data_IF_385629796633
#
_entry.id   IF_385629796633
#
_cell.length_a   1.000
_cell.length_b   1.000
_cell.length_c   1.000
_cell.angle_alpha   90.00
_cell.angle_beta   90.00
_cell.angle_gamma   90.00
#
_symmetry.space_group_name_H-M   'P 1'
#
loop_
_entity.id
_entity.type
_entity.pdbx_description
1 polymer ?
#
# COMPACT_ATOMS: atom_id res chain seq x y z
N UNK A 1 -14.73 -21.38 -6.35
CA UNK A 1 -14.11 -20.52 -6.05
C UNK A 1 -15.55 -18.94 -5.32
N UNK A 2 -15.10 -18.90 -3.88
CA UNK A 2 -16.13 -18.35 -3.22
C UNK A 2 -15.54 -16.72 -3.36
N UNK A 3 -16.27 -15.92 -2.93
CA UNK A 3 -16.31 -14.04 -2.99
C UNK A 3 -15.20 -14.19 -2.31
N UNK A 4 -15.60 -14.82 -1.07
CA UNK A 4 -14.40 -14.46 0.20
C UNK A 4 -12.80 -15.06 -0.27
N UNK A 5 -12.63 -15.89 -0.61
CA UNK A 5 -11.15 -16.57 -1.44
C UNK A 5 -10.52 -15.83 -2.34
N UNK A 6 -11.53 -15.25 -3.19
CA UNK A 6 -11.23 -14.37 -4.42
C UNK A 6 -10.77 -13.27 -3.72
N UNK A 7 -11.40 -12.20 -2.89
CA UNK A 7 -11.05 -11.34 -1.91
C UNK A 7 -9.83 -11.64 -1.10
N UNK A 8 -9.43 -12.44 -0.64
CA UNK A 8 -8.36 -13.10 0.17
C UNK A 8 -7.24 -13.15 -0.56
N UNK A 9 -7.47 -14.23 -1.53
CA UNK A 9 -5.94 -14.06 -2.49
C UNK A 9 -5.93 -12.49 -3.66
N UNK A 10 -7.01 -11.24 -4.10
CA UNK A 10 -6.60 -10.31 -4.46
C UNK A 10 -5.93 -9.22 -3.34
N UNK A 11 -6.47 -9.46 -2.18
CA UNK A 11 -5.29 -8.86 -1.22
C UNK A 11 -4.46 -9.14 -0.69
N UNK A 12 -3.70 -10.25 -0.75
CA UNK A 12 -2.62 -10.98 -0.62
C UNK A 12 -1.56 -10.46 -1.73
N UNK A 13 -2.34 -10.56 -3.32
CA UNK A 13 -1.65 -10.21 -4.01
C UNK A 13 -1.27 -8.66 -4.30
N UNK A 14 -1.88 -8.08 -4.26
CA UNK A 14 -1.68 -6.52 -4.20
C UNK A 14 -1.17 -5.88 -2.62
N UNK A 15 -1.07 -6.78 -1.85
CA UNK A 15 -0.14 -6.16 -0.74
C UNK A 15 1.35 -6.95 -1.17
N UNK A 16 1.61 -8.06 -1.96
CA UNK A 16 2.58 -8.07 -2.32
C UNK A 16 3.11 -6.91 -3.02
N UNK A 17 2.75 -6.59 -4.23
CA UNK A 17 2.51 -5.30 -5.02
C UNK A 17 3.15 -4.27 -4.34
N UNK A 18 2.11 -4.15 -3.31
CA UNK A 18 2.22 -2.69 -2.63
C UNK A 18 4.07 -2.87 -1.80
N UNK A 19 4.16 -3.92 -1.47
CA UNK A 19 5.20 -4.13 -0.64
C UNK A 19 6.55 -3.82 -1.60
N UNK A 20 6.53 -5.10 -2.78
CA UNK A 20 7.53 -4.26 -4.10
C UNK A 20 7.71 -2.72 -4.36
N UNK A 21 6.69 -2.13 -4.48
CA UNK A 21 6.30 -1.01 -5.19
C UNK A 21 7.05 0.07 -4.17
N UNK A 22 7.37 -0.29 -3.14
CA UNK A 22 7.85 0.52 -1.74
C UNK A 22 9.15 0.54 -1.41
N UNK A 23 9.96 -0.59 -1.80
CA UNK A 23 11.31 -0.81 -1.73
C UNK A 23 11.72 0.55 -2.51
N UNK A 24 11.89 0.79 -3.72
CA UNK A 24 12.18 2.44 -4.14
C UNK A 24 11.47 3.45 -4.23
N UNK A 25 11.04 3.49 -3.62
CA UNK A 25 9.92 4.59 -3.24
C UNK A 25 11.05 5.54 -1.57
N UNK A 26 10.72 7.05 -2.35
CA UNK A 26 11.36 7.96 -1.17
C UNK A 26 10.63 9.28 -1.16
N UNK A 27 9.98 9.77 0.34
CA UNK A 27 9.55 11.39 0.33
C UNK A 27 10.65 11.95 -0.39
N UNK A 28 10.31 13.30 -1.05
CA UNK A 28 10.74 14.14 -1.49
C UNK A 28 10.38 15.67 -0.32
N UNK A 29 9.82 15.58 0.61
CA UNK A 29 9.49 16.41 1.52
C UNK A 29 8.24 16.01 2.73
N UNK A 30 8.06 17.14 3.15
CA UNK A 30 7.41 16.62 4.69
C UNK A 30 6.77 15.90 4.72
N UNK A 31 5.64 16.41 3.61
CA UNK A 31 3.97 15.99 3.21
C UNK A 31 4.22 14.73 2.52
N UNK A 32 5.42 14.52 1.77
CA UNK A 32 6.06 13.04 1.33
C UNK A 32 6.21 11.98 2.31
N UNK A 33 6.89 12.27 3.33
CA UNK A 33 6.98 12.05 4.68
C UNK A 33 5.90 11.28 5.64
N UNK A 34 5.07 12.23 5.71
CA UNK A 34 3.71 11.82 6.13
C UNK A 34 3.17 10.91 5.66
N UNK A 35 2.71 11.73 4.12
CA UNK A 35 2.06 9.77 3.00
C UNK A 35 2.91 8.77 3.09
N UNK A 36 4.24 8.49 3.63
CA UNK A 36 5.05 7.40 3.40
C UNK A 36 4.79 6.44 4.85
N UNK A 37 4.39 7.66 6.22
CA UNK A 37 4.03 7.07 7.27
C UNK A 37 2.68 6.33 7.41
N UNK A 38 1.43 7.34 6.60
CA UNK A 38 0.25 6.87 6.24
C UNK A 38 0.52 5.32 5.18
N UNK A 39 1.00 5.08 4.26
CA UNK A 39 1.00 3.95 3.48
C UNK A 39 1.24 2.86 4.54
N UNK A 40 2.16 3.25 5.14
CA UNK A 40 2.87 1.92 6.06
C UNK A 40 2.02 1.65 7.10
N UNK A 41 1.02 3.02 7.57
CA UNK A 41 0.07 2.43 8.97
C UNK A 41 -1.11 1.84 8.17
N UNK A 42 -1.42 2.26 6.97
CA UNK A 42 -2.38 1.16 6.30
C UNK A 42 -2.60 -0.17 5.92
N UNK A 43 -1.25 -0.27 5.63
CA UNK A 43 -0.37 -1.27 5.00
C UNK A 43 -0.43 -2.57 6.14
N UNK A 44 0.01 -1.87 7.14
CA UNK A 44 0.18 -2.73 8.43
C UNK A 44 -0.79 -2.96 8.90
N UNK A 45 -2.32 -2.04 8.99
CA UNK A 45 -3.36 -2.26 9.52
C UNK A 45 -4.25 -3.40 8.64
N UNK A 46 -4.13 -3.23 6.97
CA UNK A 46 -4.21 -4.33 5.78
C UNK A 46 -3.79 -5.72 6.28
N UNK A 47 -2.81 -5.88 7.12
CA UNK A 47 -2.32 -7.38 7.64
C UNK A 47 -3.00 -7.72 8.62
N UNK A 48 -2.97 -6.59 9.67
CA UNK A 48 -3.49 -7.10 10.88
C UNK A 48 -5.04 -7.92 10.67
N UNK A 49 -5.75 -7.00 9.76
CA UNK A 49 -7.57 -7.11 9.24
C UNK A 49 -7.64 -8.68 8.48
N UNK A 50 -6.26 -8.86 7.71
CA UNK A 50 -6.30 -10.44 7.05
C UNK A 50 -6.49 -11.25 7.97
N UNK A 51 -5.03 -10.97 9.06
CA UNK A 51 -4.92 -11.88 9.56
C UNK A 51 -6.61 -12.27 10.72
N UNK A 52 -7.07 -11.59 11.21
CA UNK A 52 -8.38 -11.70 11.58
C UNK A 52 -9.47 -11.82 10.77
N UNK A 53 -9.29 -12.23 9.49
CA UNK A 53 -10.42 -12.52 8.56
C UNK A 53 -11.09 -11.53 8.29
N UNK A 54 -11.10 -10.21 8.51
CA UNK A 54 -11.84 -9.21 8.56
C UNK A 54 -11.49 -8.81 7.13
N UNK A 55 -11.93 -9.09 5.96
CA UNK A 55 -11.50 -9.27 4.62
C UNK A 55 -11.82 -7.69 3.83
N UNK A 56 -13.12 -6.81 4.57
CA UNK A 56 -13.42 -5.97 4.23
C UNK A 56 -12.49 -4.57 4.51
N UNK A 57 -12.22 -5.08 5.79
CA UNK A 57 -11.26 -3.88 6.47
C UNK A 57 -10.16 -3.83 5.83
N UNK A 58 -9.62 -5.16 5.55
CA UNK A 58 -8.25 -5.74 4.96
C UNK A 58 -8.62 -4.90 3.78
N UNK A 59 -8.78 -4.97 3.06
CA UNK A 59 -9.29 -4.39 1.62
C UNK A 59 -9.15 -2.77 1.21
N UNK A 60 -9.93 -2.41 2.23
CA UNK A 60 -9.98 -0.72 2.16
C UNK A 60 -8.59 -0.36 2.57
N UNK A 61 -8.14 -0.54 3.53
CA UNK A 61 -6.89 -0.06 4.36
C UNK A 61 -5.57 -0.72 3.15
N UNK A 62 -5.77 -1.83 2.15
CA UNK A 62 -5.09 -1.67 1.29
C UNK A 62 -5.17 -0.68 0.20
N UNK A 63 -6.52 -0.35 -0.10
CA UNK A 63 -6.82 0.66 -0.85
C UNK A 63 -6.35 1.72 -0.99
N UNK A 64 -6.33 2.07 0.05
CA UNK A 64 -6.11 3.41 1.27
C UNK A 64 -4.31 3.97 0.93
N UNK A 65 -3.73 2.47 1.11
CA UNK A 65 -2.63 2.62 1.38
C UNK A 65 -1.82 2.52 -0.42
N UNK A 66 -2.67 2.28 -1.37
CA UNK A 66 -2.29 2.39 -2.75
C UNK A 66 -2.87 3.86 -2.95
N UNK A 67 -3.72 4.20 -2.91
CA UNK A 67 -4.30 5.90 -2.66
C UNK A 67 -3.38 6.75 -2.72
N UNK A 68 -3.02 6.64 -1.36
CA UNK A 68 -2.10 7.90 -1.12
C UNK A 68 -0.76 7.34 -1.83
N UNK A 69 0.11 6.27 -2.15
CA UNK A 69 1.05 6.32 -3.03
C UNK A 69 0.93 6.69 -4.30
N UNK A 70 0.08 6.51 -4.82
CA UNK A 70 -0.43 6.93 -6.48
C UNK A 70 -0.23 8.34 -6.39
N UNK A 71 -1.00 8.83 -5.60
CA UNK A 71 -1.23 10.66 -5.13
C UNK A 71 -0.22 11.31 -5.15
N UNK A 72 0.68 10.81 -4.11
CA UNK A 72 1.97 11.05 -3.12
C UNK A 72 2.71 11.26 -5.01
N UNK A 73 3.08 9.84 -5.68
CA UNK A 73 3.88 9.87 -7.08
C UNK A 73 3.14 11.15 -7.79
N UNK A 74 1.86 11.40 -8.40
CA UNK A 74 1.25 12.64 -9.27
C UNK A 74 1.77 14.07 -8.82
N UNK A 75 1.74 13.73 -7.54
CA UNK A 75 2.13 15.10 -6.38
C UNK A 75 3.88 15.46 -6.71
N UNK A 76 4.45 14.32 -6.95
CA UNK A 76 5.85 14.59 -6.84
C UNK A 76 6.34 14.47 -5.56
N UNK A 77 5.39 14.25 -4.37
CA UNK A 77 5.68 14.39 -3.06
C UNK A 77 6.76 12.69 -2.60
N UNK A 78 6.73 11.61 -3.57
CA UNK A 78 7.03 10.40 -3.23
C UNK A 78 7.56 10.35 -5.10
N UNK A 79 9.03 10.29 -5.35
CA UNK A 79 9.66 9.50 -6.05
C UNK A 79 10.14 8.21 -5.90
N UNK A 80 10.24 7.19 -6.80
CA UNK A 80 10.55 6.01 -7.11
C UNK A 80 11.72 6.35 -7.52
N UNK A 81 12.97 5.69 -6.90
CA UNK A 81 14.20 5.66 -6.95
C UNK A 81 14.38 5.10 -8.32
N UNK A 82 14.86 5.82 -9.85
CA UNK A 82 15.26 5.39 -10.72
C UNK A 82 16.56 3.96 -10.22
N UNK A 83 16.39 2.96 -10.58
CA UNK A 83 17.49 1.90 -10.76
C UNK A 83 18.26 2.82 -11.56
N UNK A 84 19.74 2.40 -10.50
CA UNK A 84 21.09 2.99 -10.74
C UNK A 84 20.99 2.26 -12.63
N UNK A 85 20.89 3.40 -13.60
CA UNK A 85 21.68 3.10 -14.76
C UNK A 85 23.02 3.28 -15.07
#
# INVERSE_FOLDING_TARGET
MSLESDLAGEIERWSRKLDDALRGVSPTDEVGRRMMENIRAYRSDSGHFLERRDLIRSFECLVWAWAILETGRELDHLRSGTGAE
#
